data_IF_658246835779
#
_entry.id   IF_658246835779
#
_cell.length_a   1.000
_cell.length_b   1.000
_cell.length_c   1.000
_cell.angle_alpha   90.00
_cell.angle_beta   90.00
_cell.angle_gamma   90.00
#
_symmetry.space_group_name_H-M   'P 1'
#
loop_
_entity.id
_entity.type
_entity.pdbx_description
1 polymer ?
#
# COMPACT_ATOMS: atom_id res chain seq x y z
N UNK A 1 -2.96 -5.08 36.53
CA UNK A 1 -3.48 -3.69 36.58
C UNK A 1 -3.49 -2.86 35.63
N UNK A 2 -4.70 -2.82 34.84
CA UNK A 2 -5.12 -2.38 32.98
C UNK A 2 -4.50 -1.08 32.67
N UNK A 3 -3.21 -1.23 31.63
CA UNK A 3 -2.73 0.01 31.29
C UNK A 3 -4.10 1.06 30.08
N UNK A 4 -4.30 2.15 30.84
CA UNK A 4 -5.26 3.24 30.65
C UNK A 4 -6.55 2.91 29.91
N UNK A 5 -7.91 3.55 30.64
CA UNK A 5 -9.08 3.44 30.67
C UNK A 5 -9.29 3.67 28.88
N UNK A 6 -9.21 4.64 27.93
CA UNK A 6 -8.91 4.36 26.37
C UNK A 6 -8.92 3.07 26.25
N UNK A 7 -7.87 2.26 26.56
CA UNK A 7 -8.08 0.94 25.63
C UNK A 7 -8.93 -0.04 26.00
N UNK A 8 -9.09 -0.08 27.83
CA UNK A 8 -10.30 -1.12 27.65
C UNK A 8 -11.59 -0.70 27.30
N UNK A 9 -11.99 0.59 27.30
CA UNK A 9 -13.29 1.03 26.36
C UNK A 9 -13.30 1.27 25.37
N UNK A 10 -12.44 0.95 24.50
CA UNK A 10 -12.14 0.86 22.71
C UNK A 10 -12.39 -0.83 22.27
N UNK A 11 -12.32 -1.64 23.60
CA UNK A 11 -11.98 -3.59 23.70
C UNK A 11 -13.76 -4.07 23.55
N UNK A 12 -14.57 -3.43 24.60
CA UNK A 12 -15.78 -3.77 25.10
C UNK A 12 -16.62 -3.51 23.78
N UNK A 13 -16.36 -2.49 22.89
CA UNK A 13 -17.35 -2.26 21.79
C UNK A 13 -17.22 -3.22 20.56
N UNK A 14 -16.12 -3.74 20.69
CA UNK A 14 -15.57 -4.69 19.56
C UNK A 14 -16.15 -5.66 19.16
N UNK A 15 -16.25 -6.39 18.25
CA UNK A 15 -16.50 -7.34 17.60
C UNK A 15 -16.12 -8.30 16.30
N UNK A 16 -15.95 -9.53 16.60
CA UNK A 16 -15.14 -10.04 15.67
C UNK A 16 -16.11 -11.29 15.06
N UNK A 17 -16.55 -11.40 14.05
CA UNK A 17 -16.84 -11.91 13.29
C UNK A 17 -15.80 -12.73 12.41
N UNK A 18 -15.90 -14.30 13.25
CA UNK A 18 -14.76 -15.48 12.48
C UNK A 18 -15.44 -16.69 12.33
N UNK A 19 -14.19 -17.68 11.44
CA UNK A 19 -14.68 -18.88 11.14
C UNK A 19 -15.41 -19.58 11.95
N UNK A 20 -16.07 -20.72 12.43
CA UNK A 20 -16.50 -21.80 13.59
C UNK A 20 -15.01 -22.35 14.33
N UNK A 21 -13.92 -22.70 12.93
CA UNK A 21 -12.15 -22.96 13.75
C UNK A 21 -11.62 -22.50 13.22
N UNK A 22 -11.73 -20.57 13.88
CA UNK A 22 -10.86 -19.56 13.80
C UNK A 22 -9.52 -19.93 14.62
N UNK A 23 -8.55 -20.59 14.45
CA UNK A 23 -7.61 -19.69 13.48
C UNK A 23 -7.74 -20.25 12.35
N UNK A 24 -7.76 -21.37 12.05
CA UNK A 24 -7.75 -22.40 11.28
C UNK A 24 -8.81 -22.15 9.74
N UNK A 25 -9.81 -21.61 10.26
CA UNK A 25 -10.54 -21.30 8.85
C UNK A 25 -11.00 -19.56 8.86
N UNK A 26 -11.12 -19.22 7.70
CA UNK A 26 -10.57 -17.65 7.45
C UNK A 26 -11.73 -16.75 6.49
N UNK A 27 -12.47 -16.15 6.58
CA UNK A 27 -13.39 -15.58 6.23
C UNK A 27 -12.67 -14.80 4.77
N UNK A 28 -13.47 -15.12 3.98
CA UNK A 28 -12.92 -14.11 2.19
C UNK A 28 -13.55 -12.70 2.61
N UNK A 29 -12.54 -12.14 1.32
CA UNK A 29 -13.08 -10.63 0.88
C UNK A 29 -14.34 -10.48 0.71
N UNK A 30 -14.84 -11.69 -0.34
CA UNK A 30 -16.31 -11.68 -0.91
C UNK A 30 -17.02 -11.63 0.50
N UNK A 31 -17.14 -12.96 1.44
CA UNK A 31 -17.75 -12.80 2.53
C UNK A 31 -18.06 -11.72 3.30
N UNK A 32 -16.83 -10.78 3.57
CA UNK A 32 -16.45 -9.47 4.30
C UNK A 32 -17.63 -8.70 3.44
N UNK A 33 -17.51 -8.71 2.17
CA UNK A 33 -18.63 -7.86 1.16
C UNK A 33 -19.93 -8.03 1.33
N UNK A 34 -19.97 -9.62 1.03
CA UNK A 34 -21.89 -9.69 1.44
C UNK A 34 -22.55 -9.96 2.79
N UNK A 35 -21.27 -9.84 3.18
CA UNK A 35 -21.60 -9.38 4.70
C UNK A 35 -22.17 -8.11 5.41
N UNK A 36 -21.58 -6.80 4.70
CA UNK A 36 -21.37 -5.66 4.70
C UNK A 36 -22.10 -5.39 4.13
N UNK A 37 -22.84 -5.75 2.82
CA UNK A 37 -23.80 -5.26 2.16
C UNK A 37 -25.69 -5.95 3.03
N UNK A 38 -25.31 -7.07 3.36
CA UNK A 38 -26.36 -7.90 4.24
C UNK A 38 -26.29 -6.73 5.12
N UNK A 39 -25.89 -6.57 6.05
CA UNK A 39 -25.98 -5.59 6.99
C UNK A 39 -26.22 -3.87 6.51
N UNK A 40 -25.89 -3.04 5.81
CA UNK A 40 -26.15 -2.07 5.03
C UNK A 40 -28.14 -2.12 4.53
N UNK A 41 -28.53 -3.56 3.99
CA UNK A 41 -29.93 -3.81 3.87
C UNK A 41 -30.81 -4.02 4.96
N UNK A 42 -30.13 -4.42 6.39
CA UNK A 42 -30.98 -4.70 7.27
C UNK A 42 -30.92 -3.22 7.93
N UNK A 43 -29.76 -2.25 7.78
CA UNK A 43 -30.07 -0.97 8.60
C UNK A 43 -31.11 -0.09 7.66
N UNK A 44 -30.98 -0.40 6.55
CA UNK A 44 -31.93 0.81 5.43
C UNK A 44 -33.54 0.11 5.69
N UNK A 45 -33.49 -1.29 5.81
CA UNK A 45 -35.00 -1.82 6.38
C UNK A 45 -35.43 -1.31 7.80
N UNK A 46 -34.94 -0.53 9.00
CA UNK A 46 -35.00 -0.33 10.13
C UNK A 46 -36.22 1.21 9.87
N UNK A 47 -37.01 1.20 11.18
CA UNK A 47 -38.21 2.37 10.78
C UNK A 47 -37.60 3.67 11.70
N UNK A 48 -37.79 4.76 10.72
CA UNK A 48 -36.98 6.00 10.70
C UNK A 48 -37.33 6.68 12.41
N UNK A 49 -37.88 5.84 13.37
CA UNK A 49 -38.35 6.82 15.01
C UNK A 49 -37.47 5.76 15.25
N UNK A 50 -36.76 4.77 15.20
CA UNK A 50 -35.89 3.86 15.65
C UNK A 50 -34.53 4.50 15.95
N UNK A 51 -33.57 4.13 17.16
CA UNK A 51 -32.25 4.28 17.34
C UNK A 51 -31.44 3.58 16.40
N UNK A 52 -30.86 3.84 15.10
CA UNK A 52 -30.09 3.40 13.96
C UNK A 52 -28.85 2.69 15.04
N UNK A 53 -28.13 1.62 14.38
CA UNK A 53 -27.26 1.52 14.84
C UNK A 53 -26.16 2.24 14.16
N UNK A 54 -25.08 2.34 14.99
CA UNK A 54 -23.96 3.21 14.66
C UNK A 54 -22.36 2.54 14.61
N UNK A 55 -21.59 2.14 13.70
CA UNK A 55 -20.06 1.85 13.68
C UNK A 55 -19.04 2.84 13.45
N UNK A 56 -18.00 2.41 14.36
CA UNK A 56 -16.52 3.55 13.92
C UNK A 56 -15.95 3.12 13.27
N UNK A 57 -16.05 1.07 12.76
CA UNK A 57 -15.08 0.82 12.02
C UNK A 57 -15.55 -0.34 11.58
N UNK A 58 -15.42 -1.00 10.06
CA UNK A 58 -15.41 -1.98 9.88
C UNK A 58 -14.40 -2.31 9.33
N UNK A 59 -14.22 -3.74 9.32
CA UNK A 59 -12.91 -4.31 8.20
C UNK A 59 -12.62 -5.51 8.17
N UNK A 60 -12.54 -6.08 7.64
CA UNK A 60 -11.50 -7.63 6.99
C UNK A 60 -10.19 -7.49 7.90
N UNK A 61 -9.41 -8.12 8.64
CA UNK A 61 -8.53 -8.57 9.23
C UNK A 61 -7.62 -9.08 8.05
N UNK A 62 -6.14 -9.17 8.18
CA UNK A 62 -5.28 -9.97 7.82
C UNK A 62 -5.22 -11.22 8.15
N UNK A 63 -5.79 -11.67 9.46
CA UNK A 63 -6.57 -12.83 10.01
C UNK A 63 -7.42 -13.49 9.57
N UNK A 64 -8.18 -12.84 8.84
CA UNK A 64 -9.58 -13.57 8.05
C UNK A 64 -10.36 -13.79 8.76
N UNK A 65 -10.98 -13.01 9.89
CA UNK A 65 -11.89 -12.06 10.94
C UNK A 65 -12.10 -11.03 10.35
N UNK A 66 -13.57 -10.58 10.44
CA UNK A 66 -14.38 -9.47 10.58
C UNK A 66 -14.27 -8.72 11.43
N UNK A 67 -14.01 -7.31 12.03
CA UNK A 67 -13.75 -6.65 12.94
C UNK A 67 -14.45 -5.55 13.14
N UNK A 68 -15.32 -5.45 13.79
CA UNK A 68 -16.04 -4.08 13.91
C UNK A 68 -16.14 -3.47 15.25
N UNK A 69 -16.14 -2.25 15.20
CA UNK A 69 -16.01 -1.27 16.01
C UNK A 69 -17.58 -0.70 16.78
N UNK A 70 -18.26 -1.07 17.12
CA UNK A 70 -19.45 -0.24 17.62
C UNK A 70 -19.15 0.76 18.12
N UNK A 71 -20.38 1.54 18.10
CA UNK A 71 -20.73 3.41 18.53
C UNK A 71 -20.93 2.81 19.62
N UNK A 72 -21.57 2.38 20.15
CA UNK A 72 -22.32 2.11 21.24
C UNK A 72 -22.99 0.22 21.83
N UNK A 73 -23.22 0.06 23.06
CA UNK A 73 -23.65 -1.29 23.45
C UNK A 73 -24.98 -1.93 23.02
N UNK A 74 -25.89 -0.68 22.22
CA UNK A 74 -27.10 -1.20 21.56
C UNK A 74 -26.81 -1.62 20.11
N UNK A 75 -25.50 -0.52 19.85
CA UNK A 75 -25.15 -0.95 18.48
C UNK A 75 -24.69 -2.30 17.96
N UNK A 76 -23.66 -2.61 19.29
CA UNK A 76 -23.22 -3.94 19.24
C UNK A 76 -24.18 -5.38 19.14
N UNK A 77 -25.30 -5.13 20.33
CA UNK A 77 -25.96 -6.10 20.24
C UNK A 77 -27.08 -6.16 19.17
N UNK A 78 -27.48 -5.20 18.17
CA UNK A 78 -27.99 -5.28 17.32
C UNK A 78 -27.28 -5.87 16.29
N UNK A 79 -26.19 -5.83 15.85
CA UNK A 79 -24.96 -6.45 15.36
C UNK A 79 -25.25 -7.95 15.65
N UNK A 80 -25.15 -8.34 16.74
CA UNK A 80 -24.67 -9.72 17.03
C UNK A 80 -26.00 -10.45 16.96
N UNK A 81 -27.02 -9.61 17.23
CA UNK A 81 -28.48 -10.52 16.69
C UNK A 81 -28.90 -10.45 15.35
N UNK A 82 -28.36 -9.42 14.15
CA UNK A 82 -28.43 -9.50 12.66
C UNK A 82 -27.49 -10.62 12.51
N UNK A 83 -26.23 -10.74 12.78
CA UNK A 83 -25.32 -11.25 12.47
C UNK A 83 -25.73 -13.22 12.75
N UNK A 84 -26.44 -13.19 13.92
CA UNK A 84 -26.79 -14.52 14.36
C UNK A 84 -28.43 -15.26 13.74
N UNK A 85 -28.85 -14.15 13.09
CA UNK A 85 -30.09 -14.26 12.51
C UNK A 85 -30.53 -14.44 10.63
N UNK A 86 -29.29 -13.53 10.08
CA UNK A 86 -29.34 -13.41 8.97
C UNK A 86 -29.01 -15.13 8.04
N UNK A 87 -29.65 -15.32 6.89
CA UNK A 87 -29.47 -16.18 6.08
C UNK A 87 -28.32 -15.65 5.07
N UNK A 88 -27.36 -16.13 4.58
CA UNK A 88 -26.49 -17.82 4.31
C UNK A 88 -25.94 -17.47 5.87
N UNK A 89 -26.01 -16.29 6.92
CA UNK A 89 -24.61 -16.33 7.72
C UNK A 89 -24.72 -17.07 8.75
N UNK A 90 -25.71 -17.20 9.11
CA UNK A 90 -26.27 -18.28 10.11
C UNK A 90 -26.02 -19.69 10.25
N UNK A 91 -25.97 -20.06 9.07
CA UNK A 91 -25.95 -21.81 8.37
C UNK A 91 -24.63 -21.91 7.35
N UNK A 92 -23.91 -20.94 7.24
CA UNK A 92 -22.21 -20.80 7.45
C UNK A 92 -21.63 -20.77 8.56
N UNK A 93 -20.84 -21.66 9.03
CA UNK A 93 -20.27 -22.15 10.19
C UNK A 93 -19.00 -20.75 10.58
N UNK A 94 -19.41 -20.09 11.04
CA UNK A 94 -19.20 -18.27 11.84
C UNK A 94 -19.23 -18.57 13.31
N UNK A 95 -18.73 -18.06 14.16
CA UNK A 95 -18.87 -17.65 15.21
C UNK A 95 -18.59 -15.51 15.51
N UNK A 96 -19.16 -15.39 16.50
CA UNK A 96 -19.03 -14.20 17.19
C UNK A 96 -18.30 -14.37 18.64
N UNK A 97 -17.08 -13.46 18.17
CA UNK A 97 -16.48 -13.24 19.96
C UNK A 97 -16.21 -11.55 20.42
N UNK A 98 -16.33 -11.87 21.29
CA UNK A 98 -16.48 -10.29 22.04
C UNK A 98 -15.74 -10.53 23.19
N UNK A 99 -15.00 -9.42 23.91
CA UNK A 99 -13.93 -9.58 25.11
C UNK A 99 -12.78 -10.10 24.80
N UNK A 100 -12.60 -10.91 25.75
CA UNK A 100 -11.50 -11.85 26.08
C UNK A 100 -10.99 -12.72 25.03
N UNK A 101 -12.74 -13.43 24.04
CA UNK A 101 -12.15 -13.99 22.58
C UNK A 101 -11.67 -13.15 21.73
N UNK A 102 -11.55 -12.21 21.51
CA UNK A 102 -11.14 -11.30 20.86
C UNK A 102 -10.04 -11.66 20.48
N UNK A 103 -8.88 -11.82 19.21
CA UNK A 103 -7.62 -12.45 18.96
C UNK A 103 -6.89 -10.96 19.50
N UNK A 104 -5.71 -11.29 20.53
CA UNK A 104 -5.27 -10.86 21.05
C UNK A 104 -3.56 -10.60 20.61
N UNK A 105 -3.37 -9.21 20.58
CA UNK A 105 -2.16 -8.67 19.74
C UNK A 105 -0.99 -8.56 20.95
N UNK A 106 0.06 -9.35 21.37
CA UNK A 106 0.78 -8.93 22.08
C UNK A 106 1.65 -7.78 21.41
N UNK A 107 2.00 -6.65 22.08
CA UNK A 107 3.08 -5.88 22.22
C UNK A 107 4.55 -6.46 21.51
N UNK A 108 5.25 -6.79 20.89
CA UNK A 108 6.48 -7.33 20.81
C UNK A 108 7.65 -6.31 19.60
N UNK A 109 8.93 -6.17 20.09
CA UNK A 109 9.97 -5.25 19.75
C UNK A 109 10.36 -6.03 18.61
N UNK A 110 10.77 -6.38 17.31
CA UNK A 110 11.95 -6.72 16.66
C UNK A 110 13.32 -5.80 16.26
N UNK A 111 14.18 -6.48 15.78
CA UNK A 111 15.63 -5.80 15.53
C UNK A 111 16.18 -6.39 14.17
N UNK A 112 15.95 -5.88 13.04
CA UNK A 112 16.49 -6.25 11.97
C UNK A 112 17.80 -5.98 11.18
N UNK A 113 18.94 -6.14 11.44
CA UNK A 113 20.53 -5.68 11.09
C UNK A 113 19.96 -5.79 9.32
N UNK A 114 21.10 -4.58 9.49
CA UNK A 114 21.44 -4.05 7.75
C UNK A 114 20.86 -3.23 7.22
N UNK A 115 20.69 -2.88 5.85
CA UNK A 115 19.95 -2.11 4.83
C UNK A 115 18.34 -2.18 5.38
N UNK A 116 17.81 -1.16 5.21
CA UNK A 116 16.18 -0.96 5.71
C UNK A 116 15.57 -1.61 4.39
N UNK A 117 14.57 -2.91 4.68
CA UNK A 117 13.53 -3.80 3.91
C UNK A 117 12.21 -3.33 4.09
N UNK A 118 11.45 -3.56 3.08
CA UNK A 118 9.92 -3.27 2.98
C UNK A 118 9.34 -4.40 4.51
N UNK A 119 8.68 -4.13 5.07
CA UNK A 119 8.15 -4.68 6.39
C UNK A 119 7.68 -6.15 6.27
N UNK A 120 6.75 -6.42 4.70
CA UNK A 120 5.39 -7.24 4.31
C UNK A 120 6.67 -8.39 3.91
N UNK A 121 7.64 -8.00 3.13
CA UNK A 121 8.63 -9.12 2.55
C UNK A 121 9.23 -9.44 3.70
N UNK A 122 9.63 -8.82 4.48
CA UNK A 122 10.19 -9.31 5.73
C UNK A 122 9.18 -10.35 6.64
N UNK A 123 8.57 -10.12 6.82
CA UNK A 123 7.59 -10.57 7.73
C UNK A 123 7.08 -12.24 6.95
N UNK A 124 7.29 -11.89 5.41
CA UNK A 124 6.94 -12.83 4.34
C UNK A 124 8.07 -14.29 4.79
N UNK A 125 9.48 -13.69 4.87
CA UNK A 125 10.35 -14.03 4.40
C UNK A 125 11.03 -15.02 6.28
N UNK A 126 10.24 -14.44 7.57
CA UNK A 126 10.40 -14.50 8.79
C UNK A 126 9.67 -15.91 9.12
N UNK A 127 8.49 -15.69 8.47
CA UNK A 127 7.26 -16.99 8.40
C UNK A 127 8.18 -18.07 7.79
N UNK A 128 8.74 -17.85 6.35
CA UNK A 128 9.36 -19.17 5.78
C UNK A 128 10.52 -19.63 5.83
N UNK A 129 10.83 -18.96 7.13
CA UNK A 129 12.67 -19.62 7.45
C UNK A 129 12.68 -20.04 8.89
N UNK A 130 10.98 -19.77 9.37
CA UNK A 130 10.67 -19.77 11.06
C UNK A 130 9.10 -20.24 10.95
N UNK A 131 8.91 -21.45 10.35
CA UNK A 131 7.21 -21.61 10.22
C UNK A 131 6.14 -21.63 11.39
N UNK A 132 6.62 -21.80 12.37
CA UNK A 132 6.13 -21.40 13.79
C UNK A 132 5.73 -20.12 14.22
N UNK A 133 6.79 -19.23 13.67
CA UNK A 133 6.16 -18.05 13.48
C UNK A 133 5.11 -17.39 12.45
N UNK A 134 3.73 -17.75 12.99
CA UNK A 134 2.46 -17.38 12.04
C UNK A 134 2.38 -15.75 11.44
N UNK A 135 3.81 -15.08 11.33
CA UNK A 135 3.89 -13.91 10.78
C UNK A 135 2.56 -12.80 10.03
N UNK A 136 2.00 -13.50 9.52
CA UNK A 136 0.21 -13.49 8.61
C UNK A 136 -0.57 -12.88 9.22
N UNK A 137 -0.49 -13.03 10.84
CA UNK A 137 -1.39 -12.96 12.01
C UNK A 137 -0.85 -12.18 12.72
N UNK A 138 0.44 -11.53 12.52
CA UNK A 138 0.70 -9.67 13.22
C UNK A 138 0.65 -8.55 12.37
N UNK A 139 0.56 -7.59 13.24
CA UNK A 139 0.23 -6.24 12.76
C UNK A 139 1.65 -5.81 13.12
N UNK A 140 2.32 -4.74 11.70
CA UNK A 140 3.58 -3.80 12.09
C UNK A 140 2.54 -2.70 12.43
N UNK A 141 3.09 -2.42 13.80
CA UNK A 141 2.55 -0.73 14.43
C UNK A 141 3.74 0.60 13.75
N UNK A 142 4.58 0.30 13.81
CA UNK A 142 5.58 0.76 13.39
C UNK A 142 7.23 0.39 13.11
N UNK A 143 7.40 1.48 11.83
CA UNK A 143 8.87 0.49 11.52
C UNK A 143 10.02 2.13 11.72
N UNK A 144 10.88 1.55 12.05
CA UNK A 144 11.86 2.76 12.49
C UNK A 144 13.56 2.27 12.04
N UNK A 145 13.65 3.14 11.18
CA UNK A 145 14.82 2.90 10.65
C UNK A 145 16.04 3.16 11.72
N UNK A 146 17.21 2.78 12.07
CA UNK A 146 18.19 2.58 12.86
C UNK A 146 19.80 2.97 12.01
N UNK A 147 19.67 4.15 11.90
CA UNK A 147 20.90 4.61 11.01
C UNK A 147 22.36 3.62 10.89
N UNK A 148 22.88 3.10 9.93
CA UNK A 148 24.00 2.49 10.35
C UNK A 148 24.03 1.08 10.61
N UNK A 149 22.57 0.52 11.28
CA UNK A 149 22.71 -0.70 11.83
C UNK A 149 21.63 -1.46 11.26
N UNK A 150 20.44 -1.03 10.91
CA UNK A 150 19.03 -2.22 10.55
C UNK A 150 17.88 -1.41 11.05
N UNK A 151 17.00 -2.20 10.99
CA UNK A 151 15.39 -1.62 10.92
C UNK A 151 14.59 -2.32 12.46
N UNK A 152 14.07 -1.60 13.02
CA UNK A 152 13.19 -1.54 13.88
C UNK A 152 12.09 -1.92 14.23
N UNK A 153 11.58 -2.87 13.96
CA UNK A 153 9.47 -2.77 14.03
C UNK A 153 8.85 -3.08 15.67
N UNK A 154 8.04 -2.39 15.43
CA UNK A 154 6.68 -2.88 16.96
C UNK A 154 5.85 -3.13 15.96
N UNK A 155 5.76 -4.35 16.75
CA UNK A 155 4.80 -5.76 16.61
C UNK A 155 3.44 -5.94 17.12
N UNK A 156 2.87 -6.04 16.95
CA UNK A 156 1.87 -7.13 17.15
C UNK A 156 1.75 -8.21 16.89
N UNK A 157 1.89 -8.94 18.10
CA UNK A 157 2.14 -10.40 17.62
C UNK A 157 1.09 -11.24 18.39
N UNK A 158 0.29 -11.99 17.60
CA UNK A 158 -0.31 -12.95 18.45
C UNK A 158 -0.01 -14.49 19.04
N UNK A 159 -1.06 -14.66 19.69
CA UNK A 159 -0.84 -14.94 21.15
C UNK A 159 0.10 -16.55 20.89
N UNK A 160 0.20 -17.29 20.27
CA UNK A 160 0.57 -18.48 19.68
C UNK A 160 2.16 -18.14 19.08
N UNK A 161 2.22 -17.55 17.95
CA UNK A 161 3.50 -17.05 17.70
C UNK A 161 4.58 -16.34 18.93
N UNK A 162 3.63 -15.13 19.65
CA UNK A 162 4.66 -15.06 21.01
C UNK A 162 4.60 -16.57 21.85
N UNK A 163 4.35 -17.39 22.26
CA UNK A 163 4.66 -18.42 22.62
C UNK A 163 5.60 -19.42 21.72
N UNK A 164 5.88 -18.99 20.66
CA UNK A 164 6.79 -20.21 19.89
C UNK A 164 7.55 -19.05 19.82
N UNK A 165 8.01 -17.75 19.84
CA UNK A 165 8.81 -16.93 20.20
C UNK A 165 10.11 -17.06 21.87
N UNK A 166 9.09 -17.33 22.45
CA UNK A 166 9.62 -18.19 23.54
C UNK A 166 10.66 -19.30 23.81
N UNK A 167 9.94 -20.32 22.90
CA UNK A 167 10.73 -21.53 22.58
C UNK A 167 11.90 -21.04 21.62
N UNK A 168 11.88 -20.72 20.94
CA UNK A 168 12.90 -19.95 20.43
C UNK A 168 13.96 -19.04 20.78
N UNK A 169 13.79 -18.44 21.97
CA UNK A 169 14.33 -17.59 23.05
C UNK A 169 14.60 -16.08 22.12
N UNK A 170 13.36 -15.85 21.21
CA UNK A 170 13.14 -14.68 20.82
C UNK A 170 14.19 -14.31 20.04
N UNK A 171 14.26 -15.54 19.16
CA UNK A 171 15.40 -15.28 17.97
C UNK A 171 14.50 -16.04 16.52
N UNK A 172 14.34 -15.20 15.57
CA UNK A 172 14.31 -16.07 14.26
C UNK A 172 14.97 -15.54 13.12
N UNK A 173 14.26 -15.89 11.50
CA UNK A 173 15.78 -15.79 10.83
C UNK A 173 14.68 -14.86 9.52
N UNK A 174 15.11 -13.58 9.07
CA UNK A 174 14.90 -12.72 7.35
C UNK A 174 15.89 -13.10 6.46
N UNK A 175 15.92 -14.04 5.21
CA UNK A 175 16.57 -13.97 4.29
C UNK A 175 18.20 -14.37 4.65
N UNK A 176 19.48 -13.50 4.77
CA UNK A 176 20.86 -13.53 5.68
C UNK A 176 21.05 -12.39 6.58
N UNK A 177 19.77 -11.93 7.68
CA UNK A 177 19.86 -11.71 8.62
C UNK A 177 18.95 -12.70 9.83
N UNK A 178 19.31 -12.46 11.23
CA UNK A 178 19.19 -13.00 12.13
C UNK A 178 18.84 -11.97 12.62
N UNK A 179 16.85 -12.16 13.50
CA UNK A 179 16.16 -11.16 13.57
C UNK A 179 16.04 -11.38 15.02
N UNK A 180 16.27 -10.29 16.21
CA UNK A 180 15.85 -11.02 17.65
C UNK A 180 14.61 -10.19 18.10
N UNK A 181 13.72 -10.55 18.90
CA UNK A 181 12.72 -10.08 19.42
C UNK A 181 12.75 -9.67 20.79
N UNK A 182 12.00 -9.09 21.49
CA UNK A 182 11.53 -8.85 23.02
C UNK A 182 10.02 -8.19 23.57
N UNK A 183 9.95 -8.57 24.44
CA UNK A 183 8.56 -7.69 24.79
C UNK A 183 9.48 -6.78 26.06
N UNK A 184 8.94 -5.51 24.89
CA UNK A 184 8.93 -4.14 25.73
C UNK A 184 8.84 -4.11 27.38
N UNK A 185 8.02 -4.64 27.81
CA UNK A 185 7.48 -4.50 28.80
C UNK A 185 8.91 -4.85 30.08
N UNK A 186 9.48 -5.86 29.34
CA UNK A 186 10.50 -6.88 30.24
C UNK A 186 12.16 -5.79 29.36
N UNK A 187 11.94 -5.55 28.80
CA UNK A 187 13.10 -4.86 28.29
C UNK A 187 13.47 -3.75 27.62
N UNK A 188 14.19 -3.25 28.59
CA UNK A 188 14.51 -1.20 28.52
C UNK A 188 16.29 -1.19 27.34
N UNK A 189 15.38 -1.43 26.63
CA UNK A 189 17.14 -1.52 25.40
C UNK A 189 17.45 -1.93 24.24
N UNK A 190 17.72 -1.71 23.05
CA UNK A 190 18.68 -2.70 22.02
C UNK A 190 19.19 -3.95 22.41
N UNK A 191 18.45 -5.12 22.20
CA UNK A 191 19.78 -5.92 22.86
C UNK A 191 21.22 -6.02 21.82
N UNK A 192 20.75 -5.57 20.68
CA UNK A 192 21.91 -5.86 19.61
C UNK A 192 23.17 -4.32 19.84
N UNK A 193 23.33 -4.07 20.49
CA UNK A 193 23.98 -2.91 20.42
C UNK A 193 25.60 -3.29 21.81
N UNK A 194 25.48 -4.31 22.03
CA UNK A 194 26.44 -5.28 22.74
C UNK A 194 27.38 -5.82 22.05
N UNK A 195 26.89 -6.53 21.02
CA UNK A 195 27.76 -7.14 20.09
C UNK A 195 28.27 -6.23 19.13
N UNK A 196 29.77 -5.46 19.15
CA UNK A 196 30.87 -5.18 18.66
C UNK A 196 31.79 -6.53 18.47
N UNK A 197 32.33 -6.34 17.56
CA UNK A 197 33.57 -7.39 17.44
C UNK A 197 34.94 -6.66 18.42
N UNK A 198 35.30 -7.71 19.11
CA UNK A 198 36.71 -6.97 19.69
C UNK A 198 37.63 -6.20 19.02
N UNK A 199 38.27 -4.82 19.37
CA UNK A 199 38.66 -3.99 18.48
C UNK A 199 39.79 -4.39 18.64
N UNK A 200 41.08 -5.56 17.64
CA UNK A 200 42.46 -6.03 17.46
C UNK A 200 42.98 -4.41 17.24
N UNK A 201 43.66 -4.55 18.15
CA UNK A 201 44.61 -2.93 18.15
C UNK A 201 45.56 -3.34 17.16
N UNK A 202 45.91 -2.62 16.53
CA UNK A 202 47.33 -2.56 15.89
C UNK A 202 48.00 -2.39 16.45
N UNK A 203 49.24 -3.53 16.93
CA UNK A 203 50.80 -3.29 17.30
C UNK A 203 51.42 -3.11 16.52
N UNK A 204 52.36 -2.63 15.99
CA UNK A 204 53.37 -2.38 14.86
C UNK A 204 54.34 -2.93 14.84
N UNK A 205 55.39 -3.71 13.91
CA UNK A 205 56.28 -4.62 13.98
C UNK A 205 57.10 -5.60 12.57
N UNK A 206 57.99 -4.67 12.11
CA UNK A 206 58.76 -4.68 11.25
C UNK A 206 59.30 -6.39 10.90
N UNK A 207 59.49 -7.31 9.29
CA UNK A 207 60.57 -7.72 8.94
C UNK A 207 59.87 -8.69 8.11
N UNK A 208 60.28 -9.10 7.11
CA UNK A 208 60.06 -9.89 6.07
C UNK A 208 60.67 -11.52 6.20
N UNK A 209 59.86 -12.19 5.33
CA UNK A 209 60.37 -13.13 4.68
C UNK A 209 59.63 -14.26 4.00
N UNK A 210 60.13 -14.48 2.86
CA UNK A 210 59.95 -14.76 1.14
C UNK A 210 59.60 -16.60 1.26
N UNK A 211 58.38 -16.97 0.98
CA UNK A 211 58.73 -18.50 0.42
C UNK A 211 58.20 -18.59 -1.12
N UNK A 212 58.42 -19.06 -2.13
CA UNK A 212 58.14 -18.99 -3.11
C UNK A 212 57.53 -20.14 -3.84
N UNK A 213 56.91 -20.31 -4.89
CA UNK A 213 56.30 -21.40 -5.84
C UNK A 213 54.76 -21.47 -5.59
N UNK A 214 54.10 -21.54 -6.82
CA UNK A 214 53.85 -21.87 -7.95
C UNK A 214 52.85 -21.33 -8.54
N UNK A 215 52.87 -20.17 -10.19
CA UNK A 215 52.91 -21.16 -11.63
C UNK A 215 51.72 -20.54 -12.18
N UNK A 216 52.23 -19.32 -13.41
CA UNK A 216 51.90 -19.12 -14.76
C UNK A 216 50.37 -18.78 -14.71
N UNK A 217 49.98 -17.93 -15.51
CA UNK A 217 48.92 -17.46 -16.69
C UNK A 217 49.21 -16.45 -17.15
N UNK A 218 49.05 -15.74 -17.88
CA UNK A 218 48.72 -14.90 -18.99
C UNK A 218 47.93 -14.11 -18.77
N UNK A 219 48.46 -12.16 -19.03
CA UNK A 219 48.24 -11.42 -18.96
C UNK A 219 47.44 -11.11 -20.26
N UNK A 220 46.08 -11.20 -19.74
CA UNK A 220 44.91 -11.04 -21.05
C UNK A 220 44.04 -9.27 -20.48
N UNK A 221 44.60 -8.42 -20.63
CA UNK A 221 44.48 -6.86 -20.62
C UNK A 221 42.76 -6.72 -21.08
N UNK A 222 42.02 -7.16 -20.24
CA UNK A 222 40.83 -6.49 -20.44
C UNK A 222 40.42 -5.45 -19.30
N UNK A 223 39.97 -3.83 -19.86
CA UNK A 223 39.69 -2.83 -18.80
C UNK A 223 38.83 -3.26 -18.02
N UNK A 224 38.66 -2.56 -17.04
CA UNK A 224 38.30 -2.36 -15.90
C UNK A 224 37.45 -1.24 -16.37
N UNK A 225 36.50 -1.63 -16.92
CA UNK A 225 35.18 -0.18 -17.55
C UNK A 225 34.11 -1.12 -16.67
N UNK A 226 33.31 -0.39 -15.43
CA UNK A 226 32.15 -0.40 -14.99
C UNK A 226 31.78 -1.79 -14.00
N UNK A 227 31.92 -0.82 -12.77
CA UNK A 227 31.40 -1.15 -11.82
C UNK A 227 30.54 0.31 -11.04
N UNK A 228 29.85 1.05 -11.97
CA UNK A 228 29.72 2.34 -11.26
C UNK A 228 28.17 2.38 -12.39
N UNK A 229 27.64 1.38 -12.52
CA UNK A 229 26.20 1.78 -12.92
C UNK A 229 24.97 2.10 -12.07
N UNK A 230 24.91 3.38 -11.99
CA UNK A 230 23.84 3.90 -11.39
C UNK A 230 22.60 3.39 -11.99
N UNK A 231 21.75 2.58 -11.18
CA UNK A 231 20.47 2.27 -11.50
C UNK A 231 19.55 3.06 -12.50
N UNK A 232 19.30 2.92 -13.40
CA UNK A 232 19.05 3.95 -14.37
C UNK A 232 17.56 4.91 -13.62
N UNK A 233 17.61 5.73 -13.17
CA UNK A 233 16.84 7.00 -12.61
C UNK A 233 15.33 6.56 -13.93
N UNK A 234 14.62 6.20 -12.47
CA UNK A 234 13.06 4.93 -13.08
C UNK A 234 12.09 6.05 -12.32
N UNK A 235 11.11 6.82 -13.07
CA UNK A 235 10.04 7.52 -12.06
C UNK A 235 8.92 5.77 -12.04
N UNK A 236 8.70 5.61 -10.97
CA UNK A 236 7.78 4.81 -10.54
C UNK A 236 6.53 5.75 -10.24
N UNK A 237 5.13 5.33 -11.06
CA UNK A 237 3.91 5.93 -11.42
C UNK A 237 2.86 4.95 -10.95
N UNK A 238 1.69 5.20 -10.52
CA UNK A 238 0.57 4.70 -9.90
C UNK A 238 -0.74 4.94 -10.48
N UNK A 239 -1.66 4.90 -10.61
CA UNK A 239 -3.08 4.98 -11.24
C UNK A 239 -3.93 4.75 -10.51
N UNK A 240 -4.83 5.06 -9.97
CA UNK A 240 -5.87 4.84 -8.99
C UNK A 240 -7.14 5.78 -8.99
N UNK A 241 -8.74 5.55 -8.96
CA UNK A 241 -9.26 6.17 -9.07
C UNK A 241 -9.96 5.85 -7.42
N UNK A 242 -10.22 6.84 -6.48
CA UNK A 242 -10.39 6.61 -5.25
C UNK A 242 -11.54 6.88 -4.38
N UNK A 243 -12.50 6.82 -5.77
CA UNK A 243 -13.87 7.30 -4.83
C UNK A 243 -14.18 8.31 -4.29
N UNK A 244 -13.66 9.13 -3.89
CA UNK A 244 -13.57 10.25 -2.68
C UNK A 244 -13.58 9.65 -1.22
N UNK A 245 -12.86 7.94 -1.18
CA UNK A 245 -13.07 7.35 -0.46
C UNK A 245 -11.21 7.82 0.69
N UNK A 246 -11.70 8.23 2.05
CA UNK A 246 -10.73 8.45 3.05
C UNK A 246 -9.90 7.26 2.82
N UNK A 247 -10.11 5.92 3.35
CA UNK A 247 -9.51 5.01 3.60
C UNK A 247 -8.44 4.73 2.81
N UNK A 248 -8.86 4.67 1.04
CA UNK A 248 -8.29 4.33 0.19
C UNK A 248 -6.95 5.68 -0.11
N UNK A 249 -7.24 7.03 0.09
CA UNK A 249 -6.44 8.07 0.18
C UNK A 249 -5.68 8.13 0.97
N UNK A 250 -5.85 7.34 2.64
CA UNK A 250 -5.12 6.83 3.52
C UNK A 250 -3.70 5.40 3.07
N UNK A 251 -4.50 5.25 2.50
CA UNK A 251 -3.12 3.74 2.15
C UNK A 251 -2.40 4.32 1.25
N UNK A 252 -2.91 5.12 -0.06
CA UNK A 252 -1.70 5.92 -1.00
C UNK A 252 -0.75 6.82 -0.27
N UNK A 253 -1.70 7.56 0.68
CA UNK A 253 -0.42 8.22 1.09
C UNK A 253 0.49 7.59 2.14
N UNK A 254 0.17 6.37 2.83
CA UNK A 254 1.13 5.85 3.68
C UNK A 254 2.47 4.90 2.54
N UNK A 255 1.41 4.32 1.62
CA UNK A 255 2.79 4.25 -0.03
C UNK A 255 3.53 5.20 0.00
N UNK A 256 3.10 6.55 -0.39
CA UNK A 256 3.59 7.86 -0.67
C UNK A 256 4.39 8.12 -0.28
N UNK A 257 4.23 8.27 1.46
CA UNK A 257 5.50 8.60 2.60
C UNK A 257 6.64 7.28 2.37
N UNK A 258 6.18 5.97 1.72
CA UNK A 258 7.21 4.67 2.34
C UNK A 258 8.19 4.90 1.48
N UNK A 259 8.02 5.37 0.24
CA UNK A 259 9.10 6.00 -0.79
C UNK A 259 8.53 4.74 -2.09
N UNK A 260 7.50 4.11 -1.92
CA UNK A 260 7.26 3.04 -3.20
C UNK A 260 7.29 3.50 -4.28
N UNK A 261 6.07 4.87 -4.47
CA UNK A 261 6.00 5.08 -5.41
C UNK A 261 5.87 6.56 -5.98
N UNK A 262 7.08 7.03 -6.86
CA UNK A 262 7.20 8.29 -7.39
C UNK A 262 5.79 9.61 -7.92
N UNK A 263 5.31 8.88 -8.09
CA UNK A 263 4.01 9.53 -8.86
C UNK A 263 2.89 8.61 -9.03
N UNK A 264 1.35 9.74 -8.38
CA UNK A 264 0.48 8.81 -8.71
C UNK A 264 -0.81 10.23 -9.20
N UNK A 265 -1.19 9.23 -10.48
CA UNK A 265 -2.52 9.87 -11.50
C UNK A 265 -3.82 9.06 -10.26
N UNK A 266 -4.52 10.47 -9.94
CA UNK A 266 -5.66 10.44 -8.96
C UNK A 266 -6.99 10.64 -9.97
N UNK A 267 -7.90 9.22 -9.77
CA UNK A 267 -9.22 10.14 -9.83
C UNK A 267 -9.68 10.15 -9.21
N UNK A 268 -10.93 11.12 -8.95
CA UNK A 268 -12.32 11.25 -7.77
C UNK A 268 -11.35 11.40 -6.36
N UNK A 269 -10.60 12.04 -5.95
CA UNK A 269 -9.90 12.53 -4.83
C UNK A 269 -10.95 12.70 -3.57
N UNK A 270 -10.08 12.32 -2.36
CA UNK A 270 -11.16 12.98 -1.27
C UNK A 270 -11.07 14.35 -1.06
N UNK A 271 -12.01 14.98 -1.42
CA UNK A 271 -12.23 16.56 -1.34
C UNK A 271 -12.71 16.62 0.24
N UNK A 272 -12.62 17.67 0.69
CA UNK A 272 -13.14 18.62 1.63
C UNK A 272 -12.96 20.01 1.41
N UNK A 273 -14.08 21.01 1.81
CA UNK A 273 -14.03 22.23 1.29
C UNK A 273 -13.32 22.88 0.12
N UNK A 274 -13.55 22.40 -0.67
CA UNK A 274 -12.99 22.38 -2.39
C UNK A 274 -11.29 22.15 -2.46
N UNK A 275 -10.65 21.39 -1.58
CA UNK A 275 -9.74 20.90 -1.75
C UNK A 275 -9.48 19.80 -1.16
N UNK A 276 -8.05 18.93 -1.79
CA UNK A 276 -7.58 17.43 -2.22
C UNK A 276 -7.39 17.01 -0.54
N UNK A 277 -7.72 16.69 0.07
CA UNK A 277 -7.56 16.04 1.95
C UNK A 277 -6.64 14.88 1.68
N UNK A 278 -6.14 14.57 2.75
CA UNK A 278 -5.62 13.00 3.06
C UNK A 278 -4.05 13.06 2.38
N UNK A 279 -3.73 13.98 1.57
CA UNK A 279 -1.86 13.95 0.87
C UNK A 279 -1.23 15.09 1.22
N UNK A 280 -0.49 14.01 2.15
CA UNK A 280 0.40 14.85 2.80
C UNK A 280 1.51 15.56 1.88
N UNK A 281 0.81 17.10 2.26
CA UNK A 281 2.10 18.58 1.49
C UNK A 281 3.53 18.31 2.03
N UNK A 282 4.11 17.47 3.16
CA UNK A 282 4.98 17.78 3.86
C UNK A 282 5.99 16.74 3.00
N UNK A 283 5.72 15.47 2.40
CA UNK A 283 6.53 14.31 1.76
C UNK A 283 6.61 15.19 0.54
N UNK A 284 5.65 15.75 -0.22
CA UNK A 284 5.39 15.74 -1.76
C UNK A 284 4.48 16.70 -2.38
N UNK A 285 3.83 17.03 -3.52
CA UNK A 285 3.23 18.27 -4.10
C UNK A 285 1.95 17.60 -4.80
N UNK A 286 0.88 18.10 -4.95
CA UNK A 286 -0.32 18.28 -5.14
C UNK A 286 -0.67 18.92 -6.28
N UNK A 287 -0.87 18.57 -7.53
CA UNK A 287 -1.49 19.41 -8.44
C UNK A 287 -2.86 18.62 -8.67
N UNK A 288 -3.84 20.23 -8.77
CA UNK A 288 -4.96 19.99 -9.06
C UNK A 288 -5.47 21.31 -9.61
N UNK A 289 -6.68 21.60 -11.11
CA UNK A 289 -7.16 22.53 -10.99
C UNK A 289 -7.69 23.87 -10.07
N UNK A 290 -7.56 24.77 -10.31
CA UNK A 290 -7.84 26.10 -9.01
C UNK A 290 -9.11 26.27 -8.88
N UNK A 291 -10.08 26.29 -10.02
CA UNK A 291 -10.84 27.02 -10.35
C UNK A 291 -12.52 25.91 -9.66
N UNK A 292 -12.32 24.83 -9.40
CA UNK A 292 -13.26 24.15 -9.46
C UNK A 292 -12.74 22.97 -8.15
N UNK A 293 -13.99 22.24 -7.47
CA UNK A 293 -14.10 21.00 -6.98
C UNK A 293 -13.78 19.68 -8.02
N UNK A 294 -11.88 19.43 -7.49
CA UNK A 294 -11.38 18.17 -8.64
C UNK A 294 -11.94 17.28 -8.43
N UNK A 295 -11.95 16.25 -9.68
CA UNK A 295 -12.24 14.87 -10.16
C UNK A 295 -11.13 14.31 -10.63
N UNK A 296 -10.04 14.71 -10.89
CA UNK A 296 -8.49 14.45 -11.02
C UNK A 296 -7.57 15.41 -10.26
N UNK A 297 -6.63 14.50 -9.84
CA UNK A 297 -5.22 15.16 -9.42
C UNK A 297 -4.37 14.63 -9.67
N UNK A 298 -2.67 15.47 -9.46
CA UNK A 298 -1.57 14.27 -9.40
C UNK A 298 -1.08 14.76 -8.24
N UNK A 299 -0.54 13.58 -7.60
CA UNK A 299 0.85 13.63 -6.78
C UNK A 299 2.32 13.48 -7.16
N UNK A 300 3.16 14.08 -6.23
CA UNK A 300 4.54 13.60 -7.07
C UNK A 300 5.47 14.09 -5.48
N UNK A 301 6.26 13.11 -4.76
CA UNK A 301 7.61 12.72 -4.09
C UNK A 301 7.96 13.69 -4.34
N UNK A 302 8.53 14.95 -3.64
CA UNK A 302 9.77 16.13 -3.55
C UNK A 302 10.57 15.66 -4.42
N UNK A 303 11.08 14.47 -4.46
CA UNK A 303 12.28 14.32 -5.56
C UNK A 303 12.17 14.34 -6.63
N UNK A 304 11.01 14.44 -7.53
CA UNK A 304 10.56 14.37 -8.49
C UNK A 304 10.65 15.46 -9.02
N UNK A 305 11.07 16.20 -9.78
CA UNK A 305 11.37 17.53 -10.49
C UNK A 305 9.83 17.49 -11.54
N UNK A 306 9.33 18.55 -11.04
CA UNK A 306 7.48 18.37 -11.69
C UNK A 306 7.16 19.95 -11.71
N UNK A 307 6.62 20.21 -12.75
CA UNK A 307 5.86 21.66 -12.66
C UNK A 307 4.31 21.72 -13.75
N UNK A 308 3.54 21.59 -13.11
CA UNK A 308 1.94 22.24 -13.34
C UNK A 308 2.24 22.79 -14.48
N UNK A 309 1.18 22.23 -15.60
CA UNK A 309 0.74 22.76 -16.73
C UNK A 309 -0.66 23.22 -16.56
N UNK A 310 -0.90 24.78 -16.40
CA UNK A 310 -1.88 25.51 -15.72
C UNK A 310 -2.45 25.84 -17.01
N UNK A 311 -2.37 25.40 -18.49
CA UNK A 311 -3.52 25.77 -19.04
C UNK A 311 -3.98 24.20 -19.76
N UNK A 312 -3.41 23.07 -18.83
CA UNK A 312 -3.90 22.22 -19.15
C UNK A 312 -4.32 21.37 -17.80
N UNK A 313 -4.95 22.05 -16.89
CA UNK A 313 -5.27 21.51 -15.60
C UNK A 313 -6.80 22.50 -15.31
N UNK A 314 -7.74 21.45 -15.58
CA UNK A 314 -8.85 21.76 -15.29
C UNK A 314 -9.72 20.81 -14.67
N UNK A 315 -11.26 20.81 -14.08
CA UNK A 315 -11.44 20.06 -13.29
C UNK A 315 -11.78 18.36 -12.75
N UNK A 316 -11.42 17.78 -14.23
CA UNK A 316 -11.56 16.73 -14.46
C UNK A 316 -9.98 15.85 -15.32
N UNK A 317 -9.24 17.15 -15.66
CA UNK A 317 -7.81 16.77 -15.95
C UNK A 317 -6.66 17.61 -15.55
N UNK A 318 -5.72 16.67 -15.02
CA UNK A 318 -4.68 17.65 -14.34
C UNK A 318 -3.35 17.35 -15.42
N UNK A 319 -2.46 17.91 -15.63
CA UNK A 319 -1.39 17.58 -16.97
C UNK A 319 -0.12 18.60 -15.66
N UNK A 320 0.89 17.59 -15.65
CA UNK A 320 2.21 18.19 -15.16
C UNK A 320 3.26 17.47 -16.01
N UNK A 321 4.66 18.50 -16.05
CA UNK A 321 5.65 18.30 -17.24
C UNK A 321 7.00 17.75 -15.65
N UNK A 322 6.70 16.25 -16.07
CA UNK A 322 8.23 15.96 -15.26
C UNK A 322 9.74 15.76 -15.70
N UNK A 323 10.69 15.70 -14.73
CA UNK A 323 11.98 15.52 -15.49
C UNK A 323 12.73 14.45 -15.06
N UNK A 324 12.95 13.27 -15.44
CA UNK A 324 13.67 12.23 -15.82
C UNK A 324 14.99 12.01 -16.06
N UNK A 325 15.91 12.25 -14.90
CA UNK A 325 17.57 12.02 -15.93
C UNK A 325 17.24 13.33 -16.89
N UNK A 326 17.21 13.17 -18.13
CA UNK A 326 18.22 14.38 -19.09
C UNK A 326 16.48 14.21 -20.19
N UNK A 327 15.61 13.71 -19.49
CA UNK A 327 14.29 13.33 -20.56
C UNK A 327 13.04 14.07 -19.90
N UNK A 328 12.20 14.69 -20.38
CA UNK A 328 10.68 15.26 -20.34
C UNK A 328 9.89 14.48 -20.93
N UNK A 329 8.71 14.35 -19.62
CA UNK A 329 7.31 13.44 -19.94
C UNK A 329 6.07 14.20 -19.26
N UNK A 330 5.46 14.15 -19.84
CA UNK A 330 4.04 14.96 -19.47
C UNK A 330 3.25 14.24 -18.84
N UNK A 331 2.56 13.92 -17.96
CA UNK A 331 1.95 13.11 -17.00
C UNK A 331 0.59 13.82 -16.74
N UNK A 332 -0.75 13.16 -17.34
CA UNK A 332 -1.89 13.38 -17.19
C UNK A 332 -2.70 12.88 -16.25
N UNK A 333 -3.89 12.81 -15.69
CA UNK A 333 -4.14 12.30 -14.70
C UNK A 333 -5.65 13.03 -15.49
N UNK A 334 -6.86 12.11 -15.88
CA UNK A 334 -8.08 12.07 -16.46
C UNK A 334 -8.76 11.46 -15.74
N UNK A 335 -10.34 12.16 -15.58
CA UNK A 335 -11.33 11.28 -14.88
C UNK A 335 -12.69 12.18 -16.63
N UNK A 336 -13.12 10.34 -17.14
CA UNK A 336 -14.06 11.23 -17.95
C UNK A 336 -15.03 10.25 -17.94
N UNK A 337 -16.23 12.05 -17.27
CA UNK A 337 -17.69 11.25 -16.70
C UNK A 337 -18.00 10.56 -17.79
N UNK A 338 -19.26 10.11 -17.19
CA UNK A 338 -20.42 8.76 -17.78
C UNK A 338 -21.38 9.60 -18.88
N UNK A 339 -21.53 10.23 -18.11
CA UNK A 339 -22.68 11.76 -18.81
C UNK A 339 -21.90 12.78 -19.82
N UNK A 340 -21.01 12.71 -19.96
CA UNK A 340 -20.18 13.13 -21.29
C UNK A 340 -20.28 12.96 -22.52
N UNK A 341 -21.24 13.91 -23.58
CA UNK A 341 -21.28 13.16 -24.72
C UNK A 341 -20.78 13.22 -25.84
N UNK A 342 -19.48 13.75 -25.19
CA UNK A 342 -18.19 13.41 -26.42
C UNK A 342 -16.49 13.07 -25.48
N UNK A 343 -16.58 11.59 -25.79
CA UNK A 343 -15.38 11.23 -25.04
C UNK A 343 -14.58 11.20 -26.26
N UNK A 344 -13.06 11.18 -26.24
CA UNK A 344 -12.63 12.11 -25.19
C UNK A 344 -12.92 13.22 -25.25
N UNK A 345 -13.25 14.30 -24.25
CA UNK A 345 -13.44 15.29 -23.54
C UNK A 345 -11.90 16.45 -24.78
N UNK A 346 -12.63 17.55 -25.10
CA UNK A 346 -11.94 18.24 -25.69
C UNK A 346 -10.39 18.70 -25.52
N UNK A 347 -10.62 19.00 -24.32
CA UNK A 347 -9.27 19.41 -23.23
C UNK A 347 -8.13 18.44 -23.25
N UNK A 348 -8.58 16.69 -23.69
CA UNK A 348 -7.72 16.40 -23.50
C UNK A 348 -7.11 16.03 -24.90
N UNK A 349 -8.00 15.95 -25.57
CA UNK A 349 -7.08 16.22 -27.16
C UNK A 349 -6.64 17.39 -27.58
N UNK A 350 -6.93 18.68 -27.20
CA UNK A 350 -5.69 19.38 -27.01
C UNK A 350 -4.48 19.65 -26.65
N UNK A 351 -4.83 18.68 -25.28
CA UNK A 351 -3.68 18.50 -24.78
C UNK A 351 -2.42 17.24 -25.91
N UNK A 352 -3.14 16.34 -26.04
CA UNK A 352 -2.63 15.12 -27.25
C UNK A 352 -1.81 16.03 -28.34
N UNK A 353 -2.67 17.08 -28.79
CA UNK A 353 -2.31 17.62 -30.24
C UNK A 353 -0.68 18.66 -29.88
N UNK A 354 -0.86 19.59 -28.60
CA UNK A 354 0.12 20.14 -27.79
C UNK A 354 1.17 19.40 -27.46
N UNK A 355 0.98 18.24 -27.28
CA UNK A 355 2.23 17.50 -26.98
C UNK A 355 2.98 17.61 -28.26
N UNK A 356 2.15 16.70 -28.61
CA UNK A 356 2.30 15.99 -30.46
C UNK A 356 3.49 17.17 -31.09
N UNK A 357 2.91 18.15 -31.20
CA UNK A 357 3.64 19.90 -32.04
C UNK A 357 4.92 19.93 -31.21
N UNK A 358 4.80 19.87 -29.94
CA UNK A 358 6.03 20.15 -29.13
C UNK A 358 6.92 18.70 -29.22
N UNK A 359 6.74 17.80 -29.55
CA UNK A 359 7.75 17.12 -29.76
C UNK A 359 7.72 16.16 -27.95
N UNK A 360 6.80 16.17 -26.96
CA UNK A 360 7.01 16.37 -25.97
C UNK A 360 6.02 14.49 -25.24
N UNK A 361 6.83 12.81 -24.88
CA UNK A 361 6.15 12.18 -24.72
C UNK A 361 5.31 12.52 -23.70
N UNK A 362 3.83 11.82 -23.75
CA UNK A 362 2.88 11.89 -23.05
C UNK A 362 2.17 10.38 -22.44
N UNK A 363 2.15 10.43 -20.84
CA UNK A 363 1.38 9.13 -20.16
C UNK A 363 0.02 9.87 -19.55
N UNK A 364 -0.94 9.01 -20.06
CA UNK A 364 -2.06 9.48 -19.49
C UNK A 364 -2.43 8.27 -18.67
N UNK A 365 -2.97 8.68 -16.99
CA UNK A 365 -3.93 7.84 -16.71
C UNK A 365 -5.28 8.40 -16.57
N UNK A 366 -5.82 7.38 -16.74
CA UNK A 366 -7.47 7.91 -16.71
C UNK A 366 -8.52 6.43 -16.21
N UNK A 367 -9.28 6.97 -15.70
CA UNK A 367 -10.43 6.39 -15.47
C UNK A 367 -11.77 7.21 -16.90
N UNK A 368 -11.91 5.97 -17.73
CA UNK A 368 -12.45 6.56 -19.33
C UNK A 368 -14.18 5.55 -19.44
N UNK A 369 -14.72 5.46 -17.81
CA UNK A 369 -15.75 4.89 -17.93
C UNK A 369 -16.31 4.58 -19.19
N UNK A 370 -15.65 3.61 -20.64
CA UNK A 370 -15.32 3.06 -21.59
C UNK A 370 -15.08 1.79 -21.77
N UNK A 371 -15.43 1.29 -22.30
CA UNK A 371 -15.60 -0.33 -22.60
C UNK A 371 -14.58 -0.65 -23.91
N UNK A 372 -13.74 -0.76 -24.24
CA UNK A 372 -12.77 -1.50 -25.36
C UNK A 372 -12.11 -2.85 -25.13
N UNK A 373 -11.77 -3.90 -25.88
CA UNK A 373 -10.77 -5.20 -25.90
C UNK A 373 -9.17 -4.70 -25.74
N UNK A 374 -8.96 -3.43 -26.46
CA UNK A 374 -7.63 -3.07 -26.14
C UNK A 374 -7.19 -3.12 -25.17
N UNK A 375 -7.73 -2.56 -23.84
CA UNK A 375 -7.71 -2.20 -22.54
C UNK A 375 -8.20 -3.48 -21.67
N UNK A 376 -8.42 -4.63 -22.38
CA UNK A 376 -9.09 -5.64 -21.52
C UNK A 376 -10.30 -6.20 -21.13
N UNK A 377 -11.70 -5.29 -21.67
CA UNK A 377 -13.24 -5.45 -21.06
C UNK A 377 -13.32 -6.47 -22.00
N UNK A 378 -14.77 -7.12 -21.81
CA UNK A 378 -15.69 -8.28 -22.36
C UNK A 378 -15.98 -7.85 -23.38
N UNK A 379 -15.90 -6.29 -23.82
CA UNK A 379 -17.04 -5.82 -24.75
C UNK A 379 -16.65 -4.50 -25.13
N UNK A 380 -16.43 -3.72 -26.59
CA UNK A 380 -16.32 -2.74 -26.85
C UNK A 380 -17.83 -1.75 -27.05
N UNK A 381 -17.62 -0.36 -25.76
CA UNK A 381 -18.98 0.62 -26.22
C UNK A 381 -18.82 1.32 -27.01
N UNK A 382 -19.75 2.22 -27.43
CA UNK A 382 -19.87 3.23 -27.97
C UNK A 382 -18.90 4.01 -27.47
N UNK A 383 -18.36 4.70 -26.69
CA UNK A 383 -17.23 5.71 -25.74
C UNK A 383 -16.30 5.03 -26.20
N UNK A 384 -16.34 3.39 -25.88
CA UNK A 384 -14.62 2.79 -26.52
C UNK A 384 -14.29 2.90 -27.41
N UNK A 385 -14.94 3.22 -28.94
CA UNK A 385 -14.87 3.13 -30.18
C UNK A 385 -14.40 4.62 -30.51
N UNK A 386 -15.00 5.54 -29.64
CA UNK A 386 -14.40 6.71 -29.80
C UNK A 386 -13.28 7.10 -28.95
N UNK A 387 -12.77 6.55 -28.13
CA UNK A 387 -11.60 6.84 -27.51
C UNK A 387 -10.52 5.82 -27.72
N UNK A 388 -10.75 4.65 -28.37
CA UNK A 388 -9.56 4.05 -28.66
C UNK A 388 -8.21 4.89 -29.89
N UNK A 389 -8.67 5.16 -30.62
CA UNK A 389 -8.44 6.49 -31.41
C UNK A 389 -6.82 7.18 -30.96
N UNK A 390 -7.53 7.70 -30.17
CA UNK A 390 -6.61 8.60 -28.80
C UNK A 390 -6.04 8.13 -27.72
N UNK A 391 -6.56 6.78 -26.98
CA UNK A 391 -5.90 5.96 -26.35
C UNK A 391 -5.21 4.79 -26.73
N UNK A 392 -4.90 4.91 -27.80
CA UNK A 392 -4.14 3.65 -28.52
C UNK A 392 -2.94 2.92 -27.59
N UNK A 393 -3.21 1.69 -26.70
CA UNK A 393 -2.91 1.39 -25.74
C UNK A 393 -1.35 0.55 -26.36
N UNK A 394 -0.05 0.57 -25.54
CA UNK A 394 1.62 -0.03 -25.32
C UNK A 394 1.51 -0.22 -24.09
N UNK A 395 1.16 -1.61 -23.73
CA UNK A 395 1.84 -2.55 -22.41
C UNK A 395 3.40 -1.84 -22.34
N UNK A 396 3.79 -1.78 -21.30
CA UNK A 396 5.26 -1.45 -21.01
C UNK A 396 6.15 -2.58 -20.99
N UNK A 397 7.18 -2.97 -21.89
CA UNK A 397 8.25 -3.55 -22.54
C UNK A 397 8.94 -3.08 -23.73
N UNK A 398 10.56 -2.51 -23.38
CA UNK A 398 11.25 -2.27 -24.15
C UNK A 398 11.52 -2.59 -25.31
N UNK A 399 12.17 -1.85 -26.24
CA UNK A 399 12.66 -0.37 -26.90
C UNK A 399 12.23 -0.08 -27.86
N UNK A 400 13.01 1.42 -28.22
CA UNK A 400 12.70 2.32 -29.70
C UNK A 400 11.21 2.82 -30.40
N UNK A 401 12.19 3.36 -31.13
CA UNK A 401 12.00 4.96 -30.86
C UNK A 401 10.71 5.87 -31.51
N UNK A 402 10.61 7.48 -31.06
CA UNK A 402 10.16 8.38 -31.28
C UNK A 402 8.04 8.36 -31.11
N UNK A 403 7.73 9.37 -29.88
CA UNK A 403 6.72 9.33 -29.75
C UNK A 403 6.09 7.54 -29.30
N UNK A 404 5.22 8.10 -27.92
CA UNK A 404 4.61 7.22 -27.40
C UNK A 404 3.51 7.79 -26.46
N UNK A 405 2.52 7.78 -26.47
CA UNK A 405 1.42 7.95 -25.05
C UNK A 405 1.29 6.95 -24.72
N UNK A 406 1.50 6.31 -23.82
CA UNK A 406 1.36 5.38 -22.34
C UNK A 406 -0.02 5.26 -21.64
N UNK A 407 -0.49 4.36 -21.48
CA UNK A 407 -1.86 4.59 -20.79
C UNK A 407 -1.48 3.04 -19.73
N UNK A 408 -1.90 3.74 -18.24
CA UNK A 408 -1.35 2.48 -17.47
C UNK A 408 -3.03 2.19 -16.16
N UNK A 409 -3.28 1.30 -17.32
CA UNK A 409 -5.00 0.58 -16.81
C UNK A 409 -4.71 -0.44 -15.67
N UNK A 410 -5.22 0.03 -14.52
CA UNK A 410 -5.62 -1.07 -13.83
C UNK A 410 -7.48 -1.35 -13.99
N UNK A 411 -7.61 -2.85 -14.10
CA UNK A 411 -9.11 -3.27 -13.97
C UNK A 411 -9.20 -2.99 -12.75
N UNK A 412 -10.76 -2.24 -12.16
CA UNK A 412 -11.43 -2.14 -11.15
C UNK A 412 -11.89 -3.75 -11.40
N UNK A 413 -12.00 -4.46 -10.75
CA UNK A 413 -12.67 -5.67 -10.34
C UNK A 413 -14.45 -5.36 -10.43
N UNK A 414 -14.98 -4.99 -11.43
CA UNK A 414 -16.35 -4.64 -10.91
C UNK A 414 -17.11 -6.38 -10.55
N UNK A 415 -17.60 -6.31 -9.26
CA UNK A 415 -18.36 -7.94 -9.41
C UNK A 415 -19.50 -7.87 -9.97
N UNK A 416 -19.52 -8.48 -11.04
CA UNK A 416 -20.68 -8.96 -11.86
C UNK A 416 -21.53 -9.88 -10.51
#
# INVERSE_FOLDING_TARGET
MPTTYSQAANSALRVAVAGEDFPATRLSAEFCDALHLALSRAIDALPVEGSMPRFNEFRLTEQGIIMVTCFDERSKEWLTSQVGSMSPFRETGIRILEGEALPRLRKMVAFVPGPSEEGVDLLRRIERSTPELRTRFWKIRQVIGVPGRGTRLILGVDEESAVALQRLNFVGHAGMSRVTFWDPRHHKGDPGADEAPPNRGSRGGNGGERFPGFGGARTVTSSMANLNASSPLSLKCTQINLQHCIAATSLISQQLAAGHTHAVLIQEPWVGQGSVKGLSRKWGHVYVSSDQTPRACIYTSKQVTATKLTNFCFRDLVAIKVTVGRSCYILCSAYLPYESPTPPPRQLMELVEWCKSNNLPLIVGCDANAHHTCWGSKDVNQRGTGSAGVLNLQRLGYPQPRYKANLCYTKQARGD
#
